data_IF_763271326544
#
_entry.id   IF_763271326544
#
_cell.length_a   1.000
_cell.length_b   1.000
_cell.length_c   1.000
_cell.angle_alpha   90.00
_cell.angle_beta   90.00
_cell.angle_gamma   90.00
#
_symmetry.space_group_name_H-M   'P 1'
#
loop_
_entity.id
_entity.type
_entity.pdbx_description
1 polymer ?
#
# COMPACT_ATOMS: atom_id res chain seq x y z
N UNK A 1 11.81 15.34 13.49
CA UNK A 1 10.75 14.71 12.05
C UNK A 1 9.79 13.77 12.77
N UNK A 2 9.85 13.36 14.22
CA UNK A 2 9.02 11.82 14.44
C UNK A 2 6.97 12.76 14.26
N UNK A 3 7.13 14.40 14.63
CA UNK A 3 5.75 14.98 14.70
C UNK A 3 4.90 14.99 13.22
N UNK A 4 5.48 14.68 12.17
CA UNK A 4 4.62 15.09 11.09
C UNK A 4 3.74 13.50 10.32
N UNK A 5 4.30 12.10 11.52
CA UNK A 5 4.17 10.81 10.74
C UNK A 5 3.00 10.56 11.75
N UNK A 6 2.77 11.44 12.42
CA UNK A 6 1.18 11.23 13.89
C UNK A 6 0.09 11.28 13.12
N UNK A 7 0.24 12.10 11.98
CA UNK A 7 -1.10 12.58 11.43
C UNK A 7 -1.27 12.03 10.20
N UNK A 8 0.11 11.37 9.92
CA UNK A 8 -0.14 10.43 8.33
C UNK A 8 -0.84 9.13 8.82
N UNK A 9 -1.99 8.52 8.28
CA UNK A 9 -2.78 7.28 8.15
C UNK A 9 -1.76 6.77 7.07
N UNK A 10 -0.69 6.19 7.98
CA UNK A 10 -0.41 4.53 7.34
C UNK A 10 -0.90 3.66 6.65
N UNK A 11 -1.09 2.88 5.26
CA UNK A 11 -1.43 2.09 4.40
C UNK A 11 -0.47 1.14 4.26
N UNK A 12 -0.41 0.01 4.79
CA UNK A 12 0.29 -1.04 4.67
C UNK A 12 -0.62 -2.27 2.96
N UNK A 13 0.36 -1.99 2.35
CA UNK A 13 -0.53 -2.64 1.06
C UNK A 13 -0.32 -3.96 0.39
N UNK A 14 -0.85 -4.70 0.20
CA UNK A 14 -0.30 -6.34 -0.07
C UNK A 14 -1.03 -6.84 -1.50
N UNK A 15 -0.08 -7.22 -2.13
CA UNK A 15 -0.36 -7.93 -3.67
C UNK A 15 -0.46 -9.42 -3.57
N UNK A 16 -1.36 -10.00 -4.06
CA UNK A 16 -1.65 -11.46 -3.95
C UNK A 16 -1.29 -11.86 -5.54
N UNK A 17 -0.61 -13.15 -5.82
CA UNK A 17 -0.57 -13.42 -7.14
C UNK A 17 -1.83 -14.09 -7.41
N UNK A 18 -1.50 -14.54 -8.51
CA UNK A 18 -2.76 -15.62 -9.27
C UNK A 18 -2.98 -16.38 -8.64
N UNK A 19 -2.47 -17.32 -7.41
CA UNK A 19 -2.64 -17.94 -6.05
C UNK A 19 -2.53 -18.02 -5.12
N UNK A 20 -3.47 -16.62 -4.76
CA UNK A 20 -4.01 -15.69 -3.80
C UNK A 20 -2.73 -15.45 -2.52
N UNK A 21 -1.75 -16.01 -2.84
CA UNK A 21 -0.44 -15.57 -2.12
C UNK A 21 0.05 -14.48 -1.98
N UNK A 22 0.85 -13.27 -1.23
CA UNK A 22 1.15 -12.43 -0.91
C UNK A 22 2.82 -12.38 -1.66
N UNK A 23 2.53 -11.85 -2.69
CA UNK A 23 4.07 -11.56 -3.94
C UNK A 23 4.95 -11.18 -2.79
N UNK A 24 6.06 -12.03 -2.56
CA UNK A 24 7.02 -11.12 -1.83
C UNK A 24 8.15 -10.60 -2.75
N UNK A 25 8.10 -9.42 -3.46
CA UNK A 25 8.80 -8.93 -4.57
C UNK A 25 8.69 -7.33 -3.77
N UNK A 26 9.43 -6.25 -3.87
CA UNK A 26 9.26 -4.97 -4.06
C UNK A 26 8.23 -4.56 -4.85
N UNK A 27 7.06 -4.12 -4.48
CA UNK A 27 6.18 -3.24 -5.11
C UNK A 27 6.82 -2.60 -6.12
N UNK A 28 7.70 -1.91 -5.81
CA UNK A 28 8.15 -0.74 -6.42
C UNK A 28 8.73 -1.64 -7.86
N UNK A 29 9.79 -2.26 -7.50
CA UNK A 29 10.61 -3.15 -8.63
C UNK A 29 9.39 -3.82 -9.49
N UNK A 30 8.33 -4.24 -9.07
CA UNK A 30 7.19 -5.00 -10.17
C UNK A 30 6.21 -4.57 -10.67
N UNK A 31 6.00 -3.31 -10.23
CA UNK A 31 4.82 -2.16 -11.19
C UNK A 31 5.66 -1.25 -11.17
N UNK A 32 7.10 -1.14 -11.74
CA UNK A 32 7.99 -0.11 -12.25
C UNK A 32 7.78 1.25 -11.69
N UNK A 33 7.45 1.56 -10.33
CA UNK A 33 7.27 2.51 -9.99
C UNK A 33 8.66 3.17 -9.23
N UNK A 34 8.36 4.53 -9.29
CA UNK A 34 9.48 5.57 -8.89
C UNK A 34 9.20 6.34 -7.54
N UNK A 35 9.90 6.43 -6.35
CA UNK A 35 9.61 7.01 -5.46
C UNK A 35 9.31 8.71 -5.90
N UNK A 36 8.03 8.85 -4.89
CA UNK A 36 7.33 10.41 -5.26
C UNK A 36 5.87 10.06 -6.33
N UNK A 37 5.95 9.02 -6.53
CA UNK A 37 5.14 9.09 -7.59
C UNK A 37 3.63 8.81 -6.83
N UNK A 38 2.30 9.41 -7.30
CA UNK A 38 1.26 9.15 -6.28
C UNK A 38 0.46 7.91 -7.34
N UNK A 39 0.19 6.91 -6.65
CA UNK A 39 -0.69 6.19 -7.05
C UNK A 39 -2.20 5.86 -6.49
N UNK A 40 -3.09 5.12 -7.17
CA UNK A 40 -4.25 4.55 -6.81
C UNK A 40 -4.41 3.34 -6.50
N UNK A 41 -4.77 2.95 -5.09
CA UNK A 41 -4.60 1.31 -4.89
C UNK A 41 -6.21 1.47 -4.86
N UNK A 42 -6.39 0.29 -5.62
CA UNK A 42 -7.95 -0.62 -5.27
C UNK A 42 -7.61 -1.67 -4.58
N UNK A 43 -8.72 -2.33 -3.88
CA UNK A 43 -8.69 -3.47 -2.71
C UNK A 43 -10.31 -3.50 -1.42
N UNK A 44 -9.51 -4.27 -0.82
CA UNK A 44 -10.22 -4.95 0.68
C UNK A 44 -9.49 -3.97 1.88
N UNK A 45 -9.71 -3.10 2.79
CA UNK A 45 -9.14 -2.33 3.15
C UNK A 45 -10.02 -2.76 5.04
N UNK A 46 -8.99 -3.29 6.08
CA UNK A 46 -9.36 -4.26 6.83
C UNK A 46 -8.02 -3.25 8.26
N UNK A 47 -8.62 -3.20 9.17
CA UNK A 47 -7.94 -2.79 10.06
C UNK A 47 -7.49 -3.76 11.10
N UNK A 48 -6.23 -4.30 12.01
CA UNK A 48 -5.96 -5.12 13.04
C UNK A 48 -5.76 -4.37 14.14
N UNK A 49 -6.88 -4.24 15.08
CA UNK A 49 -6.14 -3.74 16.37
C UNK A 49 -5.18 -4.39 17.18
N UNK A 50 -4.51 -5.03 17.04
CA UNK A 50 -3.23 -6.03 17.40
C UNK A 50 -2.10 -5.37 17.45
N UNK A 51 -1.75 -4.72 15.89
CA UNK A 51 -0.24 -4.09 15.39
C UNK A 51 0.02 -3.25 16.58
N UNK A 52 -1.00 -2.44 17.81
CA UNK A 52 -0.35 -1.17 18.41
C UNK A 52 -0.09 -0.10 17.98
N UNK A 53 -0.32 0.04 16.20
CA UNK A 53 0.13 1.29 15.43
C UNK A 53 -1.32 1.35 14.56
N UNK A 54 -1.92 2.33 14.07
CA UNK A 54 -2.68 2.78 13.49
C UNK A 54 -2.57 2.77 12.04
N UNK A 55 -2.61 1.21 11.69
CA UNK A 55 -2.10 1.44 10.38
C UNK A 55 -3.17 0.61 9.61
N UNK A 56 -3.88 1.26 8.16
CA UNK A 56 -4.44 0.34 7.49
C UNK A 56 -4.05 -0.60 6.67
N UNK A 57 -4.46 -2.27 6.49
CA UNK A 57 -4.14 -3.01 5.35
C UNK A 57 -5.39 -2.75 4.48
N UNK A 58 -4.40 -3.27 3.21
CA UNK A 58 -5.16 -3.31 2.21
C UNK A 58 -4.57 -4.29 1.30
N UNK A 59 -5.75 -5.43 0.93
CA UNK A 59 -5.39 -6.29 0.27
C UNK A 59 -5.65 -5.87 -1.46
N UNK A 60 -4.64 -5.77 -2.32
CA UNK A 60 -4.77 -5.02 -3.57
C UNK A 60 -5.60 -5.86 -4.88
N UNK A 61 -6.52 -5.35 -5.53
CA UNK A 61 -6.94 -6.13 -6.67
C UNK A 61 -6.31 -5.36 -7.61
N UNK A 62 -5.65 -4.33 -7.64
CA UNK A 62 -5.73 -2.85 -8.75
C UNK A 62 -4.39 -2.34 -8.02
N UNK A 63 -3.63 -1.59 -9.10
CA UNK A 63 -2.90 -0.49 -8.82
C UNK A 63 -2.93 0.24 -10.32
N UNK A 64 -3.19 1.42 -9.96
CA UNK A 64 -3.16 2.83 -11.08
C UNK A 64 -2.06 3.82 -10.83
N UNK A 65 -1.57 4.00 -11.56
CA UNK A 65 0.10 5.06 -11.66
C UNK A 65 -1.36 6.94 -12.11
N UNK A 66 -1.06 7.61 -11.14
CA UNK A 66 -1.82 8.38 -11.05
C UNK A 66 -0.63 9.80 -12.13
N UNK A 67 -1.55 10.24 -13.07
CA UNK A 67 -0.61 10.45 -14.04
C UNK A 67 -0.86 12.39 -13.62
N UNK A 68 0.17 13.17 -13.14
CA UNK A 68 -0.58 14.20 -13.27
C UNK A 68 -0.35 15.14 -14.49
N UNK A 69 -1.71 16.17 -14.54
CA UNK A 69 -1.99 17.10 -16.15
C UNK A 69 -1.49 17.52 -16.15
#
# INVERSE_FOLDING_TARGET
CKKRAANSPIAAVSFAGSDGKVIPLDAQKLFGLAEGQDVVVRGSGFFDPKLGIPVIQINADGLYLRKAK
#
